data_IF_140585829725
#
_entry.id   IF_140585829725
#
_cell.length_a   1.000
_cell.length_b   1.000
_cell.length_c   1.000
_cell.angle_alpha   90.00
_cell.angle_beta   90.00
_cell.angle_gamma   90.00
#
_symmetry.space_group_name_H-M   'P 1'
#
loop_
_entity.id
_entity.type
_entity.pdbx_description
1 polymer ?
#
# COMPACT_ATOMS: atom_id res chain seq x y z
N UNK A 1 24.40 -7.75 -21.83
CA UNK A 1 23.30 -8.37 -21.42
C UNK A 1 22.40 -7.87 -21.03
N UNK A 2 21.44 -7.18 -21.31
CA UNK A 2 20.34 -6.07 -20.94
C UNK A 2 19.29 -7.36 -19.90
N UNK A 3 19.49 -6.91 -18.39
CA UNK A 3 18.73 -7.29 -17.62
C UNK A 3 17.39 -6.45 -17.52
N UNK A 4 16.57 -6.81 -18.52
CA UNK A 4 14.68 -6.15 -18.68
C UNK A 4 14.34 -6.69 -17.38
N UNK A 5 14.11 -5.70 -16.23
CA UNK A 5 13.54 -5.82 -15.34
C UNK A 5 12.15 -5.57 -15.55
N UNK A 6 11.23 -6.92 -15.65
CA UNK A 6 10.18 -6.59 -15.92
C UNK A 6 9.19 -6.58 -14.86
N UNK A 7 8.71 -5.23 -14.76
CA UNK A 7 7.69 -4.53 -13.79
C UNK A 7 6.63 -4.80 -14.33
N UNK A 8 5.76 -5.40 -13.51
CA UNK A 8 4.45 -6.34 -13.53
C UNK A 8 3.20 -5.39 -12.62
N UNK A 9 2.41 -4.76 -13.33
CA UNK A 9 0.96 -4.09 -12.23
C UNK A 9 0.72 -5.62 -11.28
N UNK A 10 0.60 -5.18 -10.14
CA UNK A 10 0.22 -6.25 -9.50
C UNK A 10 -1.30 -5.99 -8.55
N UNK A 11 -2.01 -6.27 -7.94
CA UNK A 11 -3.04 -6.22 -7.25
C UNK A 11 -3.03 -6.97 -5.84
N UNK A 12 -3.38 -6.11 -4.32
CA UNK A 12 -3.61 -6.60 -3.92
C UNK A 12 -4.72 -8.18 -3.41
N UNK A 13 -4.67 -9.03 -3.32
CA UNK A 13 -5.76 -9.93 -2.70
C UNK A 13 -6.18 -9.81 -1.41
N UNK A 14 -5.85 -9.23 -0.76
CA UNK A 14 -5.84 -9.32 1.01
C UNK A 14 -7.68 -8.32 0.90
N UNK A 15 -8.52 -8.44 1.89
CA UNK A 15 -9.13 -7.25 1.96
C UNK A 15 -8.69 -5.72 2.11
N UNK A 16 -9.01 -4.63 1.58
CA UNK A 16 -8.51 -3.51 1.46
C UNK A 16 -8.60 -2.84 2.83
N UNK A 17 -9.55 -2.71 3.72
CA UNK A 17 -9.52 -2.46 5.16
C UNK A 17 -8.84 -3.15 6.12
N UNK A 18 -8.57 -4.58 5.91
CA UNK A 18 -7.78 -4.78 6.84
C UNK A 18 -6.54 -4.87 6.09
N UNK A 19 -5.95 -3.99 5.49
CA UNK A 19 -4.77 -3.99 4.90
C UNK A 19 -4.35 -2.47 5.46
N UNK A 20 -5.41 -1.57 4.90
CA UNK A 20 -5.13 -0.21 5.78
C UNK A 20 -5.33 0.02 7.20
N UNK A 21 -5.78 -1.12 8.01
CA UNK A 21 -5.84 -1.45 9.51
C UNK A 21 -3.78 -1.77 10.34
N UNK A 22 -3.70 -2.76 9.38
CA UNK A 22 -2.35 -2.72 9.66
C UNK A 22 -1.07 -1.95 9.30
N UNK A 23 -1.45 -0.92 8.78
CA UNK A 23 -0.53 0.48 8.89
C UNK A 23 -1.22 1.21 10.02
N UNK A 24 -1.59 0.94 11.24
CA UNK A 24 -1.61 1.13 12.61
C UNK A 24 -0.53 1.44 13.57
N UNK A 25 0.00 -0.14 13.49
CA UNK A 25 0.88 -0.55 14.40
C UNK A 25 2.08 0.30 13.97
N UNK A 26 2.58 0.49 12.57
CA UNK A 26 3.93 0.93 12.09
C UNK A 26 3.83 2.36 12.19
N UNK A 27 2.81 3.19 12.24
CA UNK A 27 2.92 4.50 12.50
C UNK A 27 2.71 4.84 13.69
N UNK A 28 1.64 3.90 14.64
CA UNK A 28 1.46 4.59 16.59
C UNK A 28 2.91 4.06 16.70
N UNK A 29 3.63 3.46 16.11
CA UNK A 29 5.31 2.54 17.19
C UNK A 29 6.42 3.39 16.24
N UNK A 30 6.23 4.58 15.64
CA UNK A 30 7.05 5.43 14.38
C UNK A 30 8.21 4.39 13.96
N UNK A 31 7.90 3.12 13.53
CA UNK A 31 8.28 2.13 12.45
C UNK A 31 8.20 2.63 11.08
N UNK A 32 7.25 3.72 10.67
CA UNK A 32 7.13 4.36 9.51
C UNK A 32 6.66 5.84 10.00
N UNK A 33 7.52 6.52 8.60
CA UNK A 33 7.68 8.08 9.02
C UNK A 33 7.01 8.30 7.67
N UNK A 34 6.46 9.36 7.48
CA UNK A 34 5.75 10.15 6.04
C UNK A 34 7.00 11.02 5.84
N UNK A 35 7.55 11.44 4.89
CA UNK A 35 8.60 12.50 4.53
C UNK A 35 7.93 13.75 4.11
N UNK A 36 8.33 14.92 4.48
CA UNK A 36 7.63 16.51 4.36
C UNK A 36 7.78 16.75 3.13
N UNK A 37 8.68 16.04 1.94
CA UNK A 37 8.26 16.36 0.75
C UNK A 37 7.20 15.35 0.04
N UNK A 38 6.18 14.84 0.65
CA UNK A 38 5.34 14.45 -0.16
C UNK A 38 3.87 15.01 0.01
N UNK A 39 3.08 15.34 -0.96
CA UNK A 39 2.26 16.26 -1.21
C UNK A 39 1.07 16.47 -0.38
N UNK A 40 0.79 18.00 -0.32
CA UNK A 40 -0.83 18.14 0.80
C UNK A 40 -1.48 16.74 0.67
N UNK A 41 -2.14 16.58 -0.70
CA UNK A 41 -3.19 16.05 -1.16
C UNK A 41 -2.85 14.31 -0.45
N UNK A 42 -1.34 13.57 -0.63
CA UNK A 42 -1.72 12.63 -0.17
C UNK A 42 -1.16 12.88 1.44
N UNK A 43 -0.58 13.72 1.96
CA UNK A 43 -1.34 13.86 3.56
C UNK A 43 -2.56 13.79 4.14
N UNK A 44 -3.73 14.61 3.20
CA UNK A 44 -5.07 14.48 3.54
C UNK A 44 -5.96 13.33 3.22
N UNK A 45 -5.52 12.57 2.27
CA UNK A 45 -5.51 11.64 1.88
C UNK A 45 -5.45 10.01 3.01
N UNK A 46 -4.31 10.06 3.38
CA UNK A 46 -3.81 9.21 4.67
C UNK A 46 -4.54 9.55 6.09
N UNK A 47 -4.45 10.99 6.37
CA UNK A 47 -5.06 11.07 7.61
C UNK A 47 -5.87 11.57 7.64
N UNK A 48 -7.01 11.94 6.66
CA UNK A 48 -8.14 12.30 6.79
C UNK A 48 -9.25 11.45 6.95
N UNK A 49 -8.60 9.28 6.64
CA UNK A 49 -9.75 8.59 6.76
C UNK A 49 -9.48 8.57 8.21
N UNK A 50 -11.48 8.32 8.28
CA UNK A 50 -11.93 7.80 9.60
C UNK A 50 -13.14 6.38 9.33
N UNK A 51 -13.12 6.06 8.20
CA UNK A 51 -13.22 4.66 8.30
C UNK A 51 -14.91 4.73 8.33
N UNK A 52 -15.65 5.99 7.61
CA UNK A 52 -16.92 6.27 7.32
C UNK A 52 -17.10 5.94 5.76
N UNK A 53 -15.89 5.51 5.03
CA UNK A 53 -16.11 5.32 3.63
C UNK A 53 -16.81 6.16 2.69
N UNK A 54 -16.42 7.41 2.86
CA UNK A 54 -17.02 8.70 2.09
C UNK A 54 -15.42 9.35 1.78
N UNK A 55 -14.16 9.03 1.99
CA UNK A 55 -12.90 10.12 2.04
C UNK A 55 -12.09 9.28 0.80
N UNK A 56 -11.35 10.32 0.37
CA UNK A 56 -10.58 9.54 -0.70
C UNK A 56 -9.59 9.27 0.14
N UNK A 57 -9.45 7.27 -0.58
CA UNK A 57 -8.00 6.60 0.03
C UNK A 57 -7.18 6.56 -0.56
N UNK A 58 -7.00 6.76 -2.00
CA UNK A 58 -6.17 6.28 -2.71
C UNK A 58 -4.38 6.13 -2.71
N UNK A 59 -4.10 7.16 -2.14
CA UNK A 59 -2.64 6.85 -1.47
C UNK A 59 -2.49 6.49 -0.07
N UNK A 60 -3.27 6.15 0.55
CA UNK A 60 -3.65 5.03 1.93
C UNK A 60 -3.45 3.89 1.45
N UNK A 61 -4.68 3.85 0.18
CA UNK A 61 -4.77 2.08 0.08
C UNK A 61 -3.28 2.02 -0.88
N UNK A 62 -2.63 2.66 -1.50
CA UNK A 62 -1.61 2.32 -2.24
C UNK A 62 -0.55 2.24 -1.28
N UNK A 63 -0.40 2.85 -0.05
CA UNK A 63 0.85 2.86 1.06
C UNK A 63 0.22 1.46 2.10
N UNK A 64 -1.01 0.74 2.04
CA UNK A 64 -1.35 -0.46 2.81
C UNK A 64 -0.61 -1.98 2.00
N UNK A 65 -0.72 -1.26 0.36
CA UNK A 65 -0.14 -2.39 -0.64
C UNK A 65 1.37 -2.62 -0.41
N UNK A 66 2.21 -1.03 -0.78
CA UNK A 66 3.25 -1.20 -0.51
C UNK A 66 3.53 -1.79 0.87
N UNK A 67 3.50 -1.39 2.19
CA UNK A 67 3.53 -1.79 3.26
C UNK A 67 3.43 -3.57 3.18
N UNK A 68 2.47 -4.17 2.88
CA UNK A 68 2.26 -5.05 2.55
C UNK A 68 2.99 -5.92 1.73
N UNK A 69 3.50 -5.50 0.59
CA UNK A 69 4.47 -6.15 -0.03
C UNK A 69 5.62 -6.40 0.35
N UNK A 70 6.25 -5.46 1.01
CA UNK A 70 7.51 -4.96 2.09
C UNK A 70 7.84 -5.73 3.01
N UNK A 71 6.55 -5.87 3.52
CA UNK A 71 6.48 -6.77 5.43
C UNK A 71 6.62 -8.80 4.31
N UNK A 72 6.19 -8.95 3.39
CA UNK A 72 6.57 -10.10 2.88
C UNK A 72 7.59 -10.95 2.40
N UNK A 73 7.94 -12.26 2.70
CA UNK A 73 8.92 -12.88 1.86
C UNK A 73 8.63 -12.97 0.35
N UNK A 74 10.22 -13.47 -0.45
CA UNK A 74 9.36 -13.10 -1.71
C UNK A 74 8.69 -14.62 -2.72
N UNK A 75 8.57 -15.49 -1.26
CA UNK A 75 7.37 -16.72 -1.76
C UNK A 75 6.02 -16.67 -1.12
N UNK A 76 5.41 -15.24 0.02
CA UNK A 76 4.54 -14.97 0.28
C UNK A 76 3.76 -14.41 -0.37
N UNK A 77 4.37 -13.83 -1.59
CA UNK A 77 4.11 -12.28 -2.47
C UNK A 77 2.81 -13.01 -3.61
N UNK A 78 3.51 -14.37 -4.18
CA UNK A 78 2.60 -14.78 -4.73
C UNK A 78 1.23 -14.99 -4.14
N UNK A 79 1.22 -15.19 -3.19
CA UNK A 79 -0.29 -15.75 -2.55
C UNK A 79 -1.08 -14.71 -1.89
N UNK A 80 -0.68 -13.34 -1.88
CA UNK A 80 -1.18 -12.06 -1.74
C UNK A 80 -1.19 -10.91 -2.49
N UNK A 81 -0.48 -11.16 -3.70
CA UNK A 81 -0.63 -10.46 -4.99
C UNK A 81 -0.99 -11.11 -6.36
N UNK A 82 -1.82 -10.96 -6.94
CA UNK A 82 -2.30 -11.37 -8.47
C UNK A 82 -1.41 -10.27 -9.22
N UNK A 83 -1.16 -10.71 -10.62
CA UNK A 83 -0.65 -10.13 -11.62
C UNK A 83 -1.85 -9.51 -12.11
N UNK A 84 -1.82 -7.98 -12.42
CA UNK A 84 -2.74 -7.12 -12.80
C UNK A 84 -3.08 -7.49 -14.29
N UNK A 85 -4.20 -8.21 -15.47
CA UNK A 85 -3.54 -8.26 -17.12
C UNK A 85 -4.42 -7.03 -16.89
N UNK A 86 -3.72 -5.92 -18.28
CA UNK A 86 -4.89 -5.00 -18.81
C UNK A 86 -5.61 -5.65 -20.17
N UNK A 87 -7.03 -5.88 -19.77
CA UNK A 87 -7.85 -6.65 -20.47
C UNK A 87 -8.04 -5.40 -21.86
#
# INVERSE_FOLDING_TARGET
MENYFRIAPTRPKTDKYARIVSLLTPFTYNKMHLLYYSSRSAFSDIYSCNGDGEVHDDALDALSAAYLIMSLNYRDRSRHFTKFTFI
#
